data_IF_594324112084
#
_entry.id   IF_594324112084
#
_cell.length_a   1.000
_cell.length_b   1.000
_cell.length_c   1.000
_cell.angle_alpha   90.00
_cell.angle_beta   90.00
_cell.angle_gamma   90.00
#
_symmetry.space_group_name_H-M   'P 1'
#
loop_
_entity.id
_entity.type
_entity.pdbx_description
1 polymer ?
#
# COMPACT_ATOMS: atom_id res chain seq x y z
N UNK A 1 11.98 -0.21 5.77
CA UNK A 1 12.98 -0.40 5.03
C UNK A 1 13.80 1.15 4.69
N UNK A 2 14.60 1.15 4.20
CA UNK A 2 15.36 2.77 4.05
C UNK A 2 14.73 2.92 2.77
N UNK A 3 14.64 4.44 2.31
CA UNK A 3 14.34 5.25 1.72
C UNK A 3 15.26 6.67 1.56
N UNK A 4 14.92 7.38 0.06
CA UNK A 4 15.19 8.84 0.23
C UNK A 4 13.93 9.68 0.63
N UNK A 5 14.31 10.58 1.51
CA UNK A 5 13.81 11.41 2.15
C UNK A 5 14.14 12.74 1.55
N UNK A 6 13.39 13.81 1.24
CA UNK A 6 13.48 15.14 0.81
C UNK A 6 12.47 15.50 1.69
N UNK A 7 13.34 16.45 2.58
CA UNK A 7 12.39 17.19 3.50
C UNK A 7 12.50 18.70 2.78
N UNK A 8 12.90 19.14 2.00
CA UNK A 8 12.94 20.92 1.72
C UNK A 8 11.87 21.48 1.10
N UNK A 9 10.98 20.77 0.67
CA UNK A 9 9.42 21.08 0.45
C UNK A 9 8.39 21.42 1.98
N UNK A 10 9.13 20.75 2.78
CA UNK A 10 8.70 20.44 4.06
C UNK A 10 9.00 21.84 5.10
N UNK A 11 10.36 22.15 4.58
CA UNK A 11 10.88 23.81 5.02
C UNK A 11 10.16 25.23 4.32
N UNK A 12 9.55 25.04 3.38
CA UNK A 12 8.95 26.19 2.69
C UNK A 12 7.75 26.26 3.04
N UNK A 13 6.98 25.55 4.10
CA UNK A 13 6.00 25.63 4.94
C UNK A 13 5.94 26.52 6.25
N UNK A 14 7.32 26.25 6.64
CA UNK A 14 7.90 26.70 7.88
C UNK A 14 8.29 28.11 7.76
N UNK A 15 8.63 28.27 6.38
CA UNK A 15 8.87 29.81 6.52
C UNK A 15 8.31 31.28 6.29
N UNK A 16 8.60 31.73 7.56
CA UNK A 16 8.78 32.70 8.02
C UNK A 16 10.34 33.23 8.00
N UNK A 17 10.31 34.40 7.11
CA UNK A 17 11.32 34.98 6.62
C UNK A 17 12.55 35.11 7.43
N UNK A 18 12.20 34.70 8.67
CA UNK A 18 13.01 35.15 9.81
C UNK A 18 13.68 33.46 11.03
N UNK A 19 13.45 32.86 10.15
CA UNK A 19 14.30 31.27 10.97
C UNK A 19 15.02 30.61 9.65
N UNK A 20 16.21 29.88 10.36
CA UNK A 20 16.85 29.00 9.30
C UNK A 20 16.76 27.87 9.99
N UNK A 21 16.89 26.77 9.08
CA UNK A 21 16.32 25.31 9.08
C UNK A 21 16.99 24.77 8.97
N UNK A 22 17.60 23.51 9.61
CA UNK A 22 18.88 22.48 9.66
C UNK A 22 18.55 21.08 10.18
N UNK A 23 18.47 20.19 9.41
CA UNK A 23 18.16 18.82 9.88
C UNK A 23 20.06 17.81 10.39
N UNK A 24 20.06 17.58 11.39
CA UNK A 24 20.67 16.64 12.17
C UNK A 24 20.86 14.75 12.58
N UNK A 25 21.65 13.93 12.49
CA UNK A 25 21.67 12.79 13.05
C UNK A 25 21.10 12.29 14.48
N UNK A 26 22.26 13.17 15.20
CA UNK A 26 22.25 12.99 16.66
C UNK A 26 21.33 14.82 16.88
N UNK A 27 20.91 14.40 18.41
CA UNK A 27 20.57 15.78 19.24
C UNK A 27 21.70 16.72 19.35
N UNK A 28 23.55 16.29 19.51
CA UNK A 28 24.44 16.29 19.85
C UNK A 28 24.90 17.67 18.86
N UNK A 29 24.89 17.22 17.88
CA UNK A 29 25.10 18.04 16.59
C UNK A 29 24.06 18.62 16.28
N UNK A 30 22.58 18.50 16.77
CA UNK A 30 21.58 19.78 16.52
C UNK A 30 22.29 20.91 16.94
N UNK A 31 22.62 20.03 18.57
CA UNK A 31 22.36 21.64 19.44
C UNK A 31 23.81 22.54 19.08
N UNK A 32 24.77 22.01 18.84
CA UNK A 32 26.09 22.39 17.88
C UNK A 32 26.48 22.70 16.92
N UNK A 33 25.43 22.39 16.44
CA UNK A 33 24.95 23.36 14.46
C UNK A 33 26.07 22.81 13.70
N UNK A 34 26.80 21.22 13.89
CA UNK A 34 27.74 20.93 13.31
C UNK A 34 26.98 19.15 12.14
N UNK A 35 27.84 19.40 11.06
CA UNK A 35 27.40 17.79 10.39
C UNK A 35 25.92 18.02 10.35
N UNK A 36 25.61 19.08 9.52
CA UNK A 36 24.04 19.13 9.05
C UNK A 36 23.65 18.36 7.77
N UNK A 37 22.53 17.73 7.62
CA UNK A 37 22.14 16.80 6.77
C UNK A 37 21.73 17.42 5.39
N UNK A 38 22.73 16.83 4.50
CA UNK A 38 22.60 17.53 3.26
C UNK A 38 21.12 16.62 2.44
N UNK A 39 20.20 17.18 1.48
CA UNK A 39 19.05 16.90 0.92
C UNK A 39 19.91 16.59 -0.39
N UNK A 40 19.01 15.24 -1.20
CA UNK A 40 18.10 13.85 -0.70
C UNK A 40 18.88 13.44 0.50
N UNK A 41 18.29 12.90 1.41
CA UNK A 41 18.79 12.08 3.06
C UNK A 41 18.27 10.38 3.02
N UNK A 42 19.09 9.45 2.76
CA UNK A 42 18.55 8.48 2.93
C UNK A 42 18.53 7.69 4.53
N UNK A 43 17.42 7.30 5.68
CA UNK A 43 17.96 7.23 6.60
C UNK A 43 18.55 5.78 6.39
N UNK A 44 19.31 5.32 7.48
CA UNK A 44 19.81 4.49 8.06
C UNK A 44 18.95 2.96 9.04
N UNK A 45 18.19 3.53 9.42
CA UNK A 45 17.16 2.80 10.33
C UNK A 45 16.05 3.50 10.15
N UNK A 46 14.96 2.00 10.20
CA UNK A 46 13.32 1.89 10.55
C UNK A 46 12.39 2.10 11.45
N UNK A 47 12.01 2.17 12.37
CA UNK A 47 12.01 4.15 12.78
C UNK A 47 13.50 4.58 12.56
N UNK A 48 13.64 5.79 12.46
CA UNK A 48 14.81 6.93 11.97
C UNK A 48 14.29 8.36 12.98
N UNK A 49 15.15 8.61 14.30
CA UNK A 49 14.91 9.86 14.41
C UNK A 49 16.01 10.95 14.30
N UNK A 50 15.09 11.73 13.51
CA UNK A 50 16.44 13.03 12.90
C UNK A 50 16.26 14.23 13.56
N UNK A 51 17.19 14.92 14.07
CA UNK A 51 16.67 16.38 14.67
C UNK A 51 16.62 18.00 13.61
N UNK A 52 15.70 18.26 13.92
CA UNK A 52 15.39 19.73 13.29
C UNK A 52 16.48 21.07 13.90
N UNK A 53 16.92 21.92 14.21
CA UNK A 53 17.39 23.00 14.42
C UNK A 53 16.59 23.89 13.67
N UNK A 54 15.69 25.03 14.61
CA UNK A 54 15.39 26.14 13.84
C UNK A 54 16.31 27.49 14.63
N UNK A 55 16.82 28.35 14.03
CA UNK A 55 17.77 29.11 14.46
C UNK A 55 16.87 30.61 14.25
N UNK A 56 17.32 31.64 15.14
CA UNK A 56 16.92 33.31 14.92
C UNK A 56 18.20 33.65 13.94
N UNK A 57 17.99 34.09 12.64
CA UNK A 57 19.75 34.95 11.98
C UNK A 57 20.36 35.99 13.08
N UNK A 58 21.41 35.65 12.95
CA UNK A 58 22.39 37.13 13.86
C UNK A 58 21.61 36.85 14.92
N UNK A 59 21.39 35.82 15.58
CA UNK A 59 21.19 35.88 16.50
C UNK A 59 22.30 34.23 17.50
N UNK A 60 21.82 33.93 18.93
CA UNK A 60 22.51 32.24 19.14
C UNK A 60 20.96 31.84 19.59
N UNK A 61 20.08 31.90 19.36
CA UNK A 61 18.76 31.92 19.44
C UNK A 61 18.55 30.74 18.35
N UNK A 62 17.74 29.49 19.47
CA UNK A 62 17.52 27.75 18.50
C UNK A 62 16.27 27.17 19.64
N UNK A 63 15.74 26.35 18.59
CA UNK A 63 14.80 25.33 19.19
C UNK A 63 15.32 24.41 18.42
N UNK A 64 15.09 22.73 19.16
CA UNK A 64 15.18 22.00 18.94
C UNK A 64 14.48 20.76 18.55
N UNK A 65 13.69 20.15 17.81
CA UNK A 65 12.76 19.60 17.60
C UNK A 65 13.38 18.04 16.84
N UNK A 66 12.26 16.44 17.48
CA UNK A 66 12.38 15.42 16.92
C UNK A 66 11.51 15.14 16.04
N UNK A 67 12.09 14.90 14.57
CA UNK A 67 11.32 14.63 13.25
C UNK A 67 11.42 12.86 13.30
N UNK A 68 10.21 11.85 13.15
CA UNK A 68 10.73 10.63 13.29
C UNK A 68 10.40 10.06 11.54
N UNK A 69 11.35 9.71 10.85
CA UNK A 69 11.57 8.58 9.68
C UNK A 69 10.53 7.52 9.83
N UNK A 70 9.68 7.24 9.02
CA UNK A 70 8.36 6.21 9.23
C UNK A 70 8.53 5.73 7.47
N UNK A 71 9.47 5.05 7.13
CA UNK A 71 9.20 4.01 6.10
C UNK A 71 8.28 2.73 6.45
N UNK A 72 7.15 3.30 5.75
CA UNK A 72 5.98 2.35 5.59
C UNK A 72 6.22 1.29 4.60
N UNK A 73 6.41 0.12 4.85
CA UNK A 73 6.44 -0.62 3.67
C UNK A 73 5.12 -0.85 3.22
N UNK A 74 5.06 -0.18 2.05
CA UNK A 74 3.59 -0.65 1.25
C UNK A 74 3.47 -1.56 0.76
N UNK A 75 4.82 -2.72 0.32
CA UNK A 75 5.23 -3.64 -0.64
C UNK A 75 5.34 -4.76 0.37
N UNK A 76 4.92 -4.87 1.53
CA UNK A 76 4.80 -6.13 2.55
C UNK A 76 3.99 -6.30 3.44
N UNK A 77 2.12 -6.17 2.37
CA UNK A 77 1.21 -6.40 3.01
C UNK A 77 0.46 -7.66 2.96
N UNK A 78 0.66 -8.94 2.53
CA UNK A 78 0.41 -9.73 2.76
C UNK A 78 1.23 -11.02 2.46
N UNK A 79 1.61 -12.01 2.67
CA UNK A 79 2.35 -13.47 2.51
C UNK A 79 0.71 -14.12 1.46
N UNK A 80 1.50 -15.24 0.93
CA UNK A 80 0.93 -16.36 0.49
C UNK A 80 -0.60 -16.54 1.70
N UNK A 81 -0.29 -16.68 2.75
CA UNK A 81 -0.77 -17.12 3.62
C UNK A 81 -1.64 -15.83 4.40
N UNK A 82 -1.64 -14.73 3.84
CA UNK A 82 -2.48 -14.00 4.47
C UNK A 82 -3.06 -13.54 3.77
N UNK A 83 -3.25 -13.07 2.34
CA UNK A 83 -4.11 -13.14 1.16
C UNK A 83 -5.21 -14.22 1.00
N UNK A 84 -4.58 -15.62 1.48
CA UNK A 84 -5.72 -16.97 1.31
C UNK A 84 -6.65 -16.60 2.96
N UNK A 85 -5.87 -16.34 3.76
CA UNK A 85 -6.90 -16.15 5.22
C UNK A 85 -7.67 -15.01 4.46
N UNK A 86 -7.35 -13.57 4.03
CA UNK A 86 -8.60 -12.65 3.78
C UNK A 86 -9.26 -13.04 2.66
N UNK A 87 -9.06 -13.43 1.12
CA UNK A 87 -10.18 -14.14 0.60
C UNK A 87 -11.26 -15.28 1.23
N UNK A 88 -10.39 -16.10 2.03
CA UNK A 88 -11.53 -17.19 2.66
C UNK A 88 -12.77 -16.76 4.12
N UNK A 89 -11.95 -15.26 4.80
CA UNK A 89 -12.67 -14.93 5.61
C UNK A 89 -14.37 -14.26 5.41
N UNK A 90 -14.25 -13.54 4.10
CA UNK A 90 -15.93 -13.12 3.92
C UNK A 90 -16.16 -13.11 2.42
N UNK A 91 -17.08 -13.00 1.82
CA UNK A 91 -17.58 -12.32 0.25
C UNK A 91 -16.46 -11.04 -0.13
N UNK A 92 -16.51 -11.13 -1.45
CA UNK A 92 -15.52 -10.32 -1.90
C UNK A 92 -16.58 -9.55 -2.99
N UNK A 93 -16.64 -8.29 -3.19
CA UNK A 93 -17.15 -7.68 -4.44
C UNK A 93 -16.28 -7.49 -5.10
N UNK A 94 -16.32 -6.84 -7.03
CA UNK A 94 -15.52 -6.45 -7.87
C UNK A 94 -16.03 -5.07 -8.34
N UNK A 95 -15.39 -3.74 -7.13
CA UNK A 95 -16.46 -2.88 -7.28
C UNK A 95 -15.39 -1.90 -8.12
N UNK A 96 -14.64 -2.45 -9.16
CA UNK A 96 -13.70 -1.73 -10.26
C UNK A 96 -13.09 -2.87 -11.06
N UNK A 97 -13.56 -2.83 -12.03
CA UNK A 97 -12.99 -3.46 -13.28
C UNK A 97 -12.42 -2.25 -14.32
N UNK A 98 -10.78 -1.96 -14.87
CA UNK A 98 -10.49 -1.47 -15.85
C UNK A 98 -11.53 -0.14 -15.79
N UNK A 99 -11.78 0.36 -14.76
CA UNK A 99 -12.24 1.95 -14.60
C UNK A 99 -13.84 1.41 -15.03
N UNK A 100 -14.65 0.72 -14.99
CA UNK A 100 -15.97 0.32 -15.14
C UNK A 100 -16.40 -0.77 -14.02
N UNK A 101 -17.06 -0.47 -13.14
CA UNK A 101 -18.26 -0.95 -11.86
C UNK A 101 -19.06 -2.30 -12.90
N UNK A 102 -19.27 -2.60 -13.59
CA UNK A 102 -20.03 -3.59 -14.20
C UNK A 102 -20.16 -4.91 -13.43
N UNK A 103 -19.27 -5.12 -13.24
CA UNK A 103 -18.63 -6.16 -12.13
C UNK A 103 -19.51 -6.01 -10.65
N UNK A 104 -19.82 -5.06 -10.57
CA UNK A 104 -19.91 -4.84 -8.75
C UNK A 104 -21.23 -6.03 -8.11
N UNK A 105 -22.01 -6.21 -9.05
CA UNK A 105 -23.31 -7.15 -9.23
C UNK A 105 -22.81 -8.53 -8.49
N UNK A 106 -21.24 -8.90 -8.51
CA UNK A 106 -20.94 -9.94 -8.86
C UNK A 106 -20.17 -10.72 -7.51
N UNK A 107 -20.62 -11.24 -6.98
CA UNK A 107 -20.46 -11.62 -4.97
C UNK A 107 -19.42 -12.72 -5.13
N UNK A 108 -18.05 -12.77 -4.88
CA UNK A 108 -16.94 -13.64 -5.20
C UNK A 108 -16.82 -14.59 -3.33
N UNK A 109 -16.70 -15.99 -3.53
CA UNK A 109 -16.74 -16.63 -2.45
C UNK A 109 -15.85 -17.78 -2.39
N UNK A 110 -14.87 -17.60 -1.68
CA UNK A 110 -13.49 -18.35 -1.81
C UNK A 110 -12.89 -19.67 -0.77
N UNK A 111 -13.89 -20.78 -1.24
CA UNK A 111 -13.80 -21.24 -0.35
C UNK A 111 -12.63 -22.34 -0.09
N UNK A 112 -12.31 -22.96 0.92
CA UNK A 112 -11.12 -23.75 1.53
C UNK A 112 -10.59 -24.70 0.93
N UNK A 113 -11.31 -25.25 -0.12
CA UNK A 113 -10.92 -26.48 -1.37
C UNK A 113 -10.38 -25.93 -2.77
N UNK A 114 -9.95 -24.74 -2.96
CA UNK A 114 -9.81 -24.14 -4.05
C UNK A 114 -10.95 -24.14 -5.24
N UNK A 115 -12.48 -23.74 -4.26
CA UNK A 115 -13.42 -23.42 -5.02
C UNK A 115 -13.59 -22.43 -4.87
N UNK A 116 -14.13 -21.58 -5.99
CA UNK A 116 -14.62 -20.30 -5.99
C UNK A 116 -15.95 -20.11 -6.41
N UNK A 117 -17.04 -19.63 -6.07
CA UNK A 117 -17.90 -19.48 -6.24
C UNK A 117 -18.44 -17.97 -6.12
N UNK A 118 -19.17 -17.44 -7.34
CA UNK A 118 -19.22 -16.38 -8.20
C UNK A 118 -20.73 -16.29 -8.13
N UNK A 119 -21.48 -15.36 -7.37
CA UNK A 119 -23.24 -15.09 -7.37
C UNK A 119 -23.14 -13.92 -7.97
N UNK A 120 -24.19 -13.69 -9.07
CA UNK A 120 -25.00 -13.10 -9.63
C UNK A 120 -26.21 -12.31 -8.66
N UNK A 121 -25.75 -10.98 -7.99
CA UNK A 121 -26.76 -10.37 -6.70
C UNK A 121 -27.90 -10.17 -7.32
N UNK A 122 -28.05 -9.98 -8.43
CA UNK A 122 -29.55 -9.13 -9.40
C UNK A 122 -30.49 -10.82 -9.81
N UNK A 123 -29.97 -12.04 -9.91
CA UNK A 123 -30.87 -13.07 -10.32
C UNK A 123 -30.14 -14.29 -9.64
N UNK A 124 -29.68 -14.60 -8.87
CA UNK A 124 -28.95 -15.24 -7.83
C UNK A 124 -28.36 -16.65 -8.66
N UNK A 125 -27.74 -16.20 -9.89
CA UNK A 125 -27.48 -17.28 -10.78
C UNK A 125 -25.67 -17.37 -9.96
N UNK A 126 -25.52 -18.18 -10.56
CA UNK A 126 -23.96 -18.85 -9.85
C UNK A 126 -23.34 -19.13 -10.95
N UNK A 127 -22.02 -19.21 -10.79
CA UNK A 127 -20.67 -19.48 -10.95
C UNK A 127 -19.52 -20.09 -10.78
N UNK A 128 -19.22 -21.50 -11.03
CA UNK A 128 -18.06 -22.03 -10.17
C UNK A 128 -16.67 -22.20 -10.56
N UNK A 129 -15.92 -21.63 -10.11
CA UNK A 129 -14.53 -22.08 -10.55
C UNK A 129 -13.22 -22.05 -9.43
N UNK A 130 -12.21 -22.35 -9.72
CA UNK A 130 -10.99 -22.25 -9.18
C UNK A 130 -10.05 -21.01 -9.09
N UNK A 131 -9.63 -21.26 -7.80
CA UNK A 131 -8.54 -19.86 -7.02
C UNK A 131 -7.30 -20.61 -6.28
N UNK A 132 -6.40 -19.87 -6.69
CA UNK A 132 -5.24 -20.60 -6.32
C UNK A 132 -3.91 -19.08 -5.49
N UNK A 133 -3.38 -18.91 -4.54
CA UNK A 133 -2.66 -18.51 -4.40
C UNK A 133 -1.21 -19.27 -4.72
N UNK A 134 -0.02 -18.15 -5.13
CA UNK A 134 1.36 -18.52 -4.84
C UNK A 134 2.14 -16.77 -4.83
N UNK A 135 3.17 -16.89 -3.98
CA UNK A 135 4.17 -15.99 -3.70
C UNK A 135 5.59 -16.29 -4.48
N UNK A 136 6.04 -15.31 -5.02
CA UNK A 136 7.15 -15.08 -6.25
C UNK A 136 8.00 -13.80 -5.36
N UNK A 137 9.35 -13.71 -5.78
CA UNK A 137 9.52 -12.52 -5.79
C UNK A 137 9.32 -11.11 -6.21
N UNK A 138 8.33 -11.10 -7.24
CA UNK A 138 7.29 -10.16 -7.13
C UNK A 138 6.21 -9.98 -6.56
N UNK A 139 6.03 -10.29 -5.71
CA UNK A 139 4.65 -10.41 -4.91
C UNK A 139 3.45 -11.71 -4.75
N UNK A 140 2.28 -11.58 -4.18
CA UNK A 140 1.38 -12.48 -4.52
C UNK A 140 0.70 -12.69 -5.53
N UNK A 141 0.74 -13.42 -6.03
CA UNK A 141 -0.28 -13.95 -7.66
C UNK A 141 -1.55 -14.88 -7.05
N UNK A 142 -2.82 -14.38 -7.53
CA UNK A 142 -4.11 -14.79 -7.32
C UNK A 142 -4.18 -15.42 -8.90
N UNK A 143 -4.42 -16.87 -9.11
CA UNK A 143 -5.22 -17.51 -10.09
C UNK A 143 -6.41 -17.75 -10.37
N UNK A 144 -7.14 -17.19 -11.48
CA UNK A 144 -8.54 -17.69 -11.04
C UNK A 144 -8.98 -18.33 -12.64
N UNK A 145 -9.26 -19.24 -12.49
CA UNK A 145 -10.11 -20.59 -13.49
C UNK A 145 -11.11 -20.97 -13.60
N UNK A 146 -11.45 -21.28 -14.84
CA UNK A 146 -12.62 -22.58 -15.22
C UNK A 146 -14.43 -21.43 -15.02
N UNK A 147 -14.40 -19.83 -14.97
CA UNK A 147 -15.35 -19.15 -14.64
C UNK A 147 -16.11 -19.03 -16.20
N UNK A 148 -17.05 -20.17 -16.11
CA UNK A 148 -17.83 -20.23 -17.75
C UNK A 148 -19.11 -19.13 -17.53
N UNK A 149 -18.80 -17.64 -16.92
CA UNK A 149 -20.15 -16.82 -17.19
C UNK A 149 -19.63 -15.36 -17.79
N UNK A 150 -20.71 -15.26 -18.58
CA UNK A 150 -21.06 -14.32 -18.99
C UNK A 150 -20.75 -12.48 -18.66
N UNK A 151 -19.60 -12.00 -19.20
CA UNK A 151 -18.71 -10.85 -18.48
C UNK A 151 -17.98 -11.86 -17.13
N UNK A 152 -18.59 -12.34 -16.32
CA UNK A 152 -17.31 -12.79 -15.01
C UNK A 152 -16.35 -13.56 -15.82
N UNK A 153 -16.43 -14.30 -16.86
CA UNK A 153 -14.76 -14.90 -17.75
C UNK A 153 -13.85 -13.46 -18.02
N UNK A 154 -13.82 -12.43 -17.44
CA UNK A 154 -13.03 -11.25 -17.59
C UNK A 154 -12.01 -11.78 -16.64
N UNK A 155 -12.46 -12.06 -15.44
CA UNK A 155 -11.43 -12.23 -14.19
C UNK A 155 -10.58 -13.37 -14.39
N UNK A 156 -11.23 -14.12 -15.38
CA UNK A 156 -9.93 -15.84 -15.35
C UNK A 156 -8.52 -15.23 -15.96
N UNK A 157 -8.16 -15.81 -15.25
CA UNK A 157 -5.98 -15.81 -15.39
C UNK A 157 -5.42 -14.94 -14.45
N UNK A 158 -4.15 -14.67 -14.06
CA UNK A 158 -3.34 -14.58 -12.87
C UNK A 158 -3.36 -13.35 -13.20
N UNK A 159 -3.42 -12.59 -11.40
CA UNK A 159 -3.51 -11.42 -11.16
C UNK A 159 -2.52 -11.17 -9.93
N UNK A 160 -1.55 -10.37 -10.08
CA UNK A 160 -0.24 -9.95 -9.00
C UNK A 160 -1.63 -8.71 -7.78
N UNK A 161 -1.41 -8.88 -6.44
CA UNK A 161 -1.99 -8.33 -5.74
C UNK A 161 -0.60 -6.90 -5.84
N UNK A 162 -1.63 -5.69 -5.84
CA UNK A 162 -0.70 -4.42 -5.64
C UNK A 162 -1.04 -3.34 -4.62
N UNK A 163 -2.24 -4.03 -4.29
CA UNK A 163 -2.40 -3.28 -2.65
C UNK A 163 -3.51 -4.44 -2.12
N UNK A 164 -3.25 -4.54 -0.95
CA UNK A 164 -3.40 -5.59 0.27
C UNK A 164 -3.91 -4.77 1.49
N UNK A 165 -5.09 -5.45 1.79
CA UNK A 165 -5.49 -4.91 2.53
C UNK A 165 -6.42 -5.87 3.33
N UNK A 166 -7.38 -6.16 4.67
CA UNK A 166 -8.36 -7.04 5.27
C UNK A 166 -9.19 -6.51 4.37
N UNK A 167 -10.37 -5.54 4.07
CA UNK A 167 -10.80 -5.42 3.30
C UNK A 167 -10.68 -4.93 2.09
N UNK A 168 -9.38 -4.69 0.92
CA UNK A 168 -9.58 -4.20 -0.05
C UNK A 168 -8.18 -4.71 -0.41
N UNK A 169 -8.38 -5.27 -1.70
CA UNK A 169 -7.74 -6.05 -2.62
C UNK A 169 -7.49 -5.35 -4.30
N UNK A 170 -6.07 -5.03 -5.00
CA UNK A 170 -6.32 -4.40 -6.24
C UNK A 170 -5.09 -5.33 -7.19
N UNK A 171 -5.50 -5.73 -7.70
CA UNK A 171 -5.58 -7.18 -8.40
C UNK A 171 -4.72 -6.37 -10.13
N UNK A 172 -3.61 -6.87 -10.14
CA UNK A 172 -3.09 -6.32 -11.86
C UNK A 172 -2.81 -7.53 -12.32
N UNK A 173 -2.62 -7.73 -13.68
CA UNK A 173 -2.46 -8.25 -15.02
C UNK A 173 -1.34 -7.99 -15.54
N UNK A 174 -0.61 -8.74 -16.61
CA UNK A 174 0.69 -7.88 -17.32
C UNK A 174 0.38 -7.58 -18.17
N UNK A 175 -1.00 -7.32 -18.79
CA UNK A 175 -1.67 -6.83 -19.51
C UNK A 175 -1.79 -5.00 -19.43
N UNK A 176 -1.62 -4.18 -18.09
CA UNK A 176 -2.18 -3.46 -17.23
C UNK A 176 -3.52 -3.22 -17.56
N UNK A 177 -4.26 -4.55 -17.28
CA UNK A 177 -5.64 -4.49 -16.68
C UNK A 177 -5.84 -4.85 -15.02
N UNK A 178 -6.11 -3.86 -14.62
CA UNK A 178 -6.78 -4.22 -13.09
C UNK A 178 -8.62 -4.94 -12.62
N UNK A 179 -8.34 -5.57 -11.72
CA UNK A 179 -9.35 -5.08 -10.47
C UNK A 179 -9.59 -4.95 -9.33
N UNK A 180 -10.66 -4.14 -9.14
CA UNK A 180 -10.59 -4.08 -7.07
C UNK A 180 -11.62 -4.79 -7.08
N UNK A 181 -11.26 -5.69 -5.63
CA UNK A 181 -12.42 -6.03 -4.88
C UNK A 181 -12.30 -5.78 -3.40
N UNK A 182 -13.30 -5.22 -3.32
CA UNK A 182 -13.95 -4.73 -1.40
C UNK A 182 -14.72 -5.45 -1.06
N UNK A 183 -13.80 -6.19 0.38
CA UNK A 183 -14.85 -7.17 1.47
C UNK A 183 -16.28 -7.09 2.13
N UNK A 184 -17.08 -7.35 1.72
CA UNK A 184 -18.41 -7.90 2.22
C UNK A 184 -18.73 -9.26 3.55
N UNK A 185 -18.68 -8.49 4.19
CA UNK A 185 -19.41 -9.77 5.51
C UNK A 185 -20.47 -9.48 5.80
N UNK A 186 -21.90 -10.18 5.45
CA UNK A 186 -23.18 -10.41 5.14
C UNK A 186 -23.89 -11.11 6.44
#
# INVERSE_FOLDING_TARGET
>A
GLTEFDLTALLANCANDQLELAYFVSLADAENNVNPIEFPYTNVTNPQTLYLRASVPGTTNFEVFEVHLIVEDCSTGCSEADVDLFLMECEWFAVDFNGSDDLSIFELDFNDNSNLVITNTTNNETVNGFWATSETADGVWIELDNLNGSNIQALTGTWLVTECSETRLKLENDNNGYVVIERECN
#
